data_IF_299909284583
#
_entry.id   IF_299909284583
#
_cell.length_a   1.000
_cell.length_b   1.000
_cell.length_c   1.000
_cell.angle_alpha   90.00
_cell.angle_beta   90.00
_cell.angle_gamma   90.00
#
_symmetry.space_group_name_H-M   'P 1'
#
loop_
_entity.id
_entity.type
_entity.pdbx_description
1 polymer ?
#
# COMPACT_ATOMS: atom_id res chain seq x y z
N UNK A 1 23.25 -6.27 2.92
CA UNK A 1 23.61 -5.25 4.00
C UNK A 1 22.74 -4.37 3.34
N UNK A 2 21.42 -3.59 3.96
CA UNK A 2 21.11 -2.57 3.49
C UNK A 2 19.39 -2.52 3.27
N UNK A 3 18.80 -2.82 5.10
CA UNK A 3 16.88 -2.79 4.71
C UNK A 3 16.77 -1.28 5.85
N UNK A 4 16.30 -0.48 4.38
CA UNK A 4 16.33 0.88 5.07
C UNK A 4 14.68 1.01 4.67
N UNK A 5 13.70 0.31 5.60
CA UNK A 5 12.33 0.92 5.65
C UNK A 5 12.54 2.25 6.61
N UNK A 6 12.24 3.57 6.52
CA UNK A 6 11.72 4.17 7.21
C UNK A 6 10.29 4.94 7.88
N UNK A 7 10.57 5.03 9.22
CA UNK A 7 9.39 5.36 9.20
C UNK A 7 9.66 6.58 10.93
N UNK A 8 8.16 7.24 10.65
CA UNK A 8 8.03 8.80 11.60
C UNK A 8 7.18 8.38 12.39
N UNK A 9 7.23 9.08 14.00
CA UNK A 9 6.19 8.33 15.00
C UNK A 9 5.85 9.84 15.37
N UNK A 10 4.62 9.98 15.66
CA UNK A 10 4.26 11.17 16.46
C UNK A 10 4.87 10.76 18.19
N UNK A 11 5.18 11.96 18.95
CA UNK A 11 5.45 11.82 20.02
C UNK A 11 4.43 11.21 21.12
N UNK A 12 4.76 10.13 21.49
CA UNK A 12 3.82 9.42 22.23
C UNK A 12 2.94 8.26 21.83
N UNK A 13 3.27 7.89 20.20
CA UNK A 13 2.10 7.36 20.09
C UNK A 13 3.21 5.71 20.20
N UNK A 14 2.71 4.60 20.39
CA UNK A 14 3.45 3.71 20.83
C UNK A 14 2.51 2.67 19.58
N UNK A 15 2.98 1.50 18.71
CA UNK A 15 2.86 0.95 18.25
C UNK A 15 2.03 -0.53 18.88
N UNK A 16 2.57 -1.02 19.74
CA UNK A 16 3.08 -2.45 20.72
C UNK A 16 1.66 -1.83 21.43
N UNK A 17 1.21 -0.75 21.86
CA UNK A 17 0.66 0.02 22.74
C UNK A 17 -0.81 -0.39 22.29
N UNK A 18 -1.47 -0.52 21.10
CA UNK A 18 -2.37 -0.06 20.72
C UNK A 18 -3.33 -1.23 20.48
N UNK A 19 -4.04 -1.66 21.14
CA UNK A 19 -5.05 -2.88 21.52
C UNK A 19 -5.72 -3.76 19.93
N UNK A 20 -6.00 -3.00 19.12
CA UNK A 20 -6.89 -3.10 18.45
C UNK A 20 -7.50 -1.76 17.40
N UNK A 21 -7.46 -2.08 15.81
CA UNK A 21 -7.13 -1.17 14.91
C UNK A 21 -8.40 -1.76 13.99
N UNK A 22 -8.90 -0.51 13.42
CA UNK A 22 -9.80 -1.05 12.22
C UNK A 22 -8.76 -0.68 11.49
N UNK A 23 -9.56 -1.65 9.83
CA UNK A 23 -8.37 -1.32 8.90
C UNK A 23 -9.42 -0.50 7.84
N UNK A 24 -9.02 0.10 6.97
CA UNK A 24 -9.53 0.42 5.50
C UNK A 24 -8.96 -0.16 4.50
N UNK A 25 -10.01 -0.94 3.17
CA UNK A 25 -9.52 -1.58 2.25
C UNK A 25 -8.46 -0.60 1.31
N UNK A 26 -7.32 -1.40 0.97
CA UNK A 26 -6.29 -1.10 0.44
C UNK A 26 -6.53 0.29 -0.69
N UNK A 27 -5.81 1.14 -0.43
CA UNK A 27 -5.94 1.81 -1.43
C UNK A 27 -4.29 2.39 -2.48
N UNK A 28 -4.61 1.98 -3.42
CA UNK A 28 -3.54 1.41 -4.74
C UNK A 28 -3.84 2.62 -5.94
N UNK A 29 -2.36 2.68 -6.88
CA UNK A 29 -3.08 3.65 -8.12
C UNK A 29 -1.72 2.52 -9.15
N UNK A 30 -2.21 1.67 -9.71
CA UNK A 30 -0.86 1.58 -10.77
C UNK A 30 -0.92 1.75 -11.75
N UNK A 31 -0.17 2.60 -12.71
CA UNK A 31 0.46 2.68 -13.96
C UNK A 31 0.68 1.48 -14.70
N UNK A 32 0.50 1.22 -15.73
CA UNK A 32 0.96 0.37 -16.79
C UNK A 32 1.95 0.78 -17.82
N UNK A 33 2.71 0.92 -18.17
CA UNK A 33 4.02 1.14 -18.92
C UNK A 33 4.25 0.51 -19.81
N UNK A 34 3.38 0.92 -20.93
CA UNK A 34 3.71 0.22 -22.83
C UNK A 34 5.34 0.25 -23.16
N UNK A 35 5.42 -0.46 -24.24
CA UNK A 35 6.89 -0.28 -25.02
C UNK A 35 6.32 1.19 -25.28
N UNK A 36 7.60 1.66 -25.26
CA UNK A 36 8.13 3.31 -25.89
C UNK A 36 6.80 4.02 -25.73
N UNK A 37 5.61 3.94 -24.64
CA UNK A 37 4.69 4.61 -23.64
C UNK A 37 5.36 5.01 -22.68
N UNK A 38 4.54 6.69 -22.11
CA UNK A 38 4.50 6.71 -20.98
C UNK A 38 3.75 6.06 -20.18
N UNK A 39 4.04 5.77 -18.62
CA UNK A 39 2.78 5.14 -17.74
C UNK A 39 1.48 5.79 -18.03
N UNK A 40 0.02 4.98 -17.71
CA UNK A 40 -0.95 5.30 -17.56
C UNK A 40 -1.43 4.62 -16.64
N UNK A 41 -2.45 5.29 -15.32
CA UNK A 41 -2.90 4.48 -14.55
C UNK A 41 -3.94 3.69 -15.26
N UNK A 42 -3.85 2.03 -15.12
CA UNK A 42 -4.40 0.88 -14.87
C UNK A 42 -5.27 0.45 -14.13
N UNK A 43 -6.85 0.09 -14.36
CA UNK A 43 -7.74 0.38 -13.41
C UNK A 43 -7.95 -0.95 -13.15
N UNK A 44 -7.66 -2.07 -13.87
CA UNK A 44 -7.48 -3.60 -13.97
C UNK A 44 -6.32 -3.73 -12.93
N UNK A 45 -4.88 -3.03 -13.11
CA UNK A 45 -3.55 -3.41 -12.57
C UNK A 45 -4.09 -2.84 -10.76
N UNK A 46 -4.51 -1.62 -10.88
CA UNK A 46 -4.76 -1.09 -9.60
C UNK A 46 -5.46 -1.97 -8.82
N UNK A 47 -6.85 -2.85 -9.41
CA UNK A 47 -7.52 -3.46 -8.15
C UNK A 47 -7.10 -4.79 -7.84
N UNK A 48 -6.07 -5.12 -9.05
CA UNK A 48 -5.24 -6.07 -8.55
C UNK A 48 -4.67 -6.54 -8.03
N UNK A 49 -3.68 -5.05 -7.72
CA UNK A 49 -2.62 -4.91 -6.86
C UNK A 49 -3.36 -4.67 -5.58
N UNK A 50 -4.61 -4.21 -5.45
CA UNK A 50 -5.39 -3.79 -4.02
C UNK A 50 -5.82 -5.07 -3.58
N UNK A 51 -6.49 -6.14 -4.03
CA UNK A 51 -6.88 -7.24 -4.06
C UNK A 51 -5.77 -8.19 -3.42
N UNK A 52 -4.62 -8.38 -4.03
CA UNK A 52 -3.40 -8.67 -3.27
C UNK A 52 -2.64 -8.36 -2.15
N UNK A 53 -2.89 -7.22 -2.13
CA UNK A 53 -2.62 -6.26 -0.82
C UNK A 53 -3.46 -6.56 0.52
N UNK A 54 -4.99 -6.41 -0.10
CA UNK A 54 -6.20 -6.86 0.69
C UNK A 54 -5.72 -8.58 1.34
N UNK A 55 -5.86 -9.50 -0.09
CA UNK A 55 -5.28 -10.82 1.00
C UNK A 55 -4.20 -10.70 2.22
N UNK A 56 -3.06 -9.91 1.53
CA UNK A 56 -1.71 -9.80 2.85
C UNK A 56 -2.41 -9.17 4.00
N UNK A 57 -3.02 -8.25 3.81
CA UNK A 57 -3.17 -7.62 5.02
C UNK A 57 -4.21 -8.56 5.93
N UNK A 58 -5.22 -9.15 4.89
CA UNK A 58 -6.02 -9.91 6.10
C UNK A 58 -5.53 -11.67 6.69
N UNK A 59 -4.20 -11.88 5.70
CA UNK A 59 -3.70 -12.83 6.56
C UNK A 59 -2.63 -12.69 7.56
N UNK A 60 -2.59 -11.19 7.66
CA UNK A 60 -1.44 -10.65 9.20
C UNK A 60 -2.89 -10.11 10.20
N UNK A 61 -3.90 -10.22 10.11
CA UNK A 61 -4.92 -9.72 11.05
C UNK A 61 -4.55 -9.92 12.07
N UNK A 62 -4.80 -11.33 12.77
CA UNK A 62 -4.09 -11.30 13.87
C UNK A 62 -2.53 -10.30 14.42
N UNK A 63 -1.72 -10.72 13.87
CA UNK A 63 -0.21 -9.87 14.24
C UNK A 63 -0.18 -8.54 14.18
N UNK A 64 -0.97 -8.34 13.36
CA UNK A 64 -1.41 -6.32 13.39
C UNK A 64 -2.45 -5.95 14.65
N UNK A 65 -2.87 -6.72 14.88
CA UNK A 65 -4.69 -6.41 15.65
C UNK A 65 -5.42 -5.53 14.72
N UNK A 66 -5.78 -6.35 13.54
CA UNK A 66 -7.19 -5.69 13.41
C UNK A 66 -8.79 -6.08 12.86
N UNK A 67 -8.99 -5.36 13.25
CA UNK A 67 -10.68 -5.78 13.55
C UNK A 67 -11.01 -4.72 12.58
N UNK A 68 -12.15 -5.01 12.24
CA UNK A 68 -13.48 -4.34 11.37
C UNK A 68 -12.78 -3.70 10.07
N UNK A 69 -13.06 -3.95 8.99
CA UNK A 69 -12.37 -3.50 7.38
C UNK A 69 -14.17 -2.37 7.01
N UNK A 70 -13.21 -1.56 6.82
CA UNK A 70 -13.82 -0.53 6.57
C UNK A 70 -13.73 -0.50 4.85
N UNK A 71 -14.72 -1.00 3.95
CA UNK A 71 -14.37 -0.70 2.49
C UNK A 71 -15.14 0.70 2.33
N UNK A 72 -14.07 0.87 1.51
CA UNK A 72 -14.49 2.39 0.67
C UNK A 72 -15.61 2.38 -0.47
N UNK A 73 -16.50 2.86 -0.33
CA UNK A 73 -17.44 3.14 -1.91
C UNK A 73 -17.11 3.30 -2.90
N UNK A 74 -17.62 3.07 -4.00
CA UNK A 74 -16.99 3.74 -5.12
C UNK A 74 -17.63 5.59 -5.35
N UNK A 75 -18.24 5.69 -4.39
CA UNK A 75 -18.71 7.20 -4.47
C UNK A 75 -17.57 8.05 -3.62
N UNK A 76 -17.28 7.64 -2.99
CA UNK A 76 -15.89 8.23 -2.03
C UNK A 76 -14.87 7.58 -2.52
N UNK A 77 -14.37 6.31 -3.05
CA UNK A 77 -12.91 6.36 -3.24
C UNK A 77 -12.11 7.23 -3.89
N UNK A 78 -12.41 7.84 -5.20
CA UNK A 78 -11.30 8.80 -5.84
C UNK A 78 -11.00 9.93 -5.14
N UNK A 79 -12.44 10.49 -4.18
CA UNK A 79 -11.46 11.79 -2.36
C UNK A 79 -10.76 11.11 -1.57
N UNK A 80 -11.36 9.78 -1.39
CA UNK A 80 -10.28 8.84 -0.09
C UNK A 80 -8.82 8.99 -1.24
N UNK A 81 -8.97 8.42 -1.95
CA UNK A 81 -7.40 7.91 -2.63
C UNK A 81 -6.88 9.39 -3.00
N UNK A 82 -7.28 10.64 -3.31
CA UNK A 82 -6.53 11.68 -2.97
C UNK A 82 -6.42 12.16 -1.81
N UNK A 83 -6.56 12.32 -0.61
CA UNK A 83 -6.82 12.45 0.48
C UNK A 83 -5.47 11.70 0.80
N UNK A 84 -5.30 9.98 0.41
CA UNK A 84 -4.33 9.79 0.92
C UNK A 84 -3.06 10.01 0.63
N UNK A 85 -3.01 10.20 -0.73
CA UNK A 85 -2.17 10.44 -1.14
C UNK A 85 -1.55 11.82 -1.37
N UNK A 86 -2.21 12.53 -0.83
CA UNK A 86 -1.88 14.13 -0.72
C UNK A 86 -1.21 13.85 0.76
N UNK A 87 -1.97 13.26 1.91
CA UNK A 87 -1.13 13.29 2.61
C UNK A 87 0.28 12.28 3.03
N UNK A 88 0.44 11.34 2.12
CA UNK A 88 1.54 10.68 1.97
C UNK A 88 2.42 11.86 2.03
N UNK A 89 2.52 12.89 0.45
CA UNK A 89 3.31 13.76 -0.26
C UNK A 89 3.53 14.62 0.89
N UNK A 90 2.88 15.13 1.81
CA UNK A 90 3.17 16.46 2.36
C UNK A 90 3.83 15.61 3.42
N UNK A 91 4.20 14.44 3.86
CA UNK A 91 4.69 13.52 4.95
C UNK A 91 5.94 13.26 4.49
N UNK A 92 5.84 13.09 3.20
CA UNK A 92 7.61 13.00 2.49
C UNK A 92 8.39 14.01 2.02
N UNK A 93 7.48 15.03 1.48
CA UNK A 93 8.20 16.27 1.71
C UNK A 93 8.78 16.81 3.24
N UNK A 94 8.00 17.25 4.27
CA UNK A 94 8.79 17.88 5.14
C UNK A 94 9.14 16.95 6.35
N UNK A 95 9.35 15.85 6.09
CA UNK A 95 9.53 14.62 6.84
C UNK A 95 8.52 14.65 8.39
N UNK A 96 7.66 15.39 8.10
CA UNK A 96 6.76 15.52 9.55
C UNK A 96 5.15 15.11 9.51
N UNK A 97 4.64 14.17 10.75
CA UNK A 97 3.11 14.04 10.68
C UNK A 97 2.49 15.28 11.02
N UNK A 98 1.97 15.28 9.39
CA UNK A 98 0.88 16.41 9.13
C UNK A 98 -0.04 16.67 10.61
N UNK A 99 0.20 17.86 11.42
CA UNK A 99 -1.09 18.07 12.45
C UNK A 99 -2.17 18.46 11.62
N UNK A 100 -3.24 17.06 11.77
CA UNK A 100 -4.68 17.22 11.61
C UNK A 100 -3.98 16.83 9.67
N UNK A 101 -3.97 15.73 9.84
CA UNK A 101 -4.68 14.76 8.74
C UNK A 101 -5.71 15.22 8.14
N UNK A 102 -6.13 16.09 6.80
CA UNK A 102 -7.49 16.26 6.39
C UNK A 102 -7.80 15.24 5.29
N UNK A 103 -8.52 14.32 6.29
CA UNK A 103 -8.98 12.92 5.70
C UNK A 103 -10.75 12.85 5.76
N UNK A 104 -11.65 13.74 5.66
CA UNK A 104 -12.74 14.03 5.45
C UNK A 104 -13.36 12.58 4.66
N UNK A 105 -13.48 12.04 3.82
CA UNK A 105 -13.98 10.66 3.32
C UNK A 105 -13.47 9.48 4.30
N UNK A 106 -12.29 9.49 4.57
CA UNK A 106 -12.03 8.97 5.68
C UNK A 106 -12.53 8.70 7.05
N UNK A 107 -12.55 9.91 7.72
CA UNK A 107 -13.22 10.18 9.05
C UNK A 107 -14.92 10.14 9.06
N UNK A 108 -15.28 10.09 7.93
CA UNK A 108 -17.01 9.63 7.62
C UNK A 108 -17.18 8.63 8.21
N UNK A 109 -16.13 7.59 6.97
CA UNK A 109 -16.11 6.18 7.15
C UNK A 109 -15.82 5.58 8.31
N UNK A 110 -14.55 6.37 8.90
CA UNK A 110 -14.34 5.37 10.15
C UNK A 110 -14.66 6.54 11.88
N UNK A 111 -15.85 7.88 11.35
CA UNK A 111 -16.57 7.79 12.73
C UNK A 111 -17.69 7.38 12.91
N UNK A 112 -17.93 5.80 11.78
CA UNK A 112 -19.59 4.96 12.00
C UNK A 112 -18.28 3.35 12.61
N UNK A 113 -17.13 3.70 12.79
CA UNK A 113 -16.65 3.05 13.70
C UNK A 113 -16.13 2.62 14.67
N UNK A 114 -16.59 1.89 15.49
CA UNK A 114 -16.02 1.94 17.33
C UNK A 114 -14.56 1.95 17.65
N UNK A 115 -13.84 2.01 16.63
CA UNK A 115 -12.36 2.25 16.46
C UNK A 115 -11.47 3.74 16.38
N UNK A 116 -10.49 3.81 18.06
CA UNK A 116 -9.88 5.08 17.55
C UNK A 116 -8.57 5.22 16.63
N UNK A 117 -7.86 3.95 16.20
CA UNK A 117 -7.13 3.61 15.31
C UNK A 117 -7.52 2.92 14.07
N UNK A 118 -7.16 3.27 12.77
CA UNK A 118 -7.42 2.83 11.75
C UNK A 118 -5.97 2.69 10.69
N UNK A 119 -5.61 1.20 10.40
CA UNK A 119 -4.36 1.22 9.88
C UNK A 119 -5.19 1.61 7.91
N UNK A 120 -4.14 1.91 7.73
CA UNK A 120 -4.42 2.44 6.26
C UNK A 120 -3.31 1.81 4.99
N UNK A 121 -2.84 0.95 4.30
CA UNK A 121 -2.32 0.60 3.90
C UNK A 121 -2.25 1.23 2.48
N UNK A 122 -1.68 1.68 1.58
CA UNK A 122 -1.58 2.63 0.31
C UNK A 122 -0.26 1.91 -0.90
N UNK A 123 -0.43 2.09 -1.96
CA UNK A 123 0.53 1.37 -2.92
C UNK A 123 0.29 2.04 -3.90
N UNK A 124 1.69 2.61 -4.57
CA UNK A 124 2.21 3.33 -6.11
C UNK A 124 2.92 2.43 -6.45
N UNK A 125 2.53 2.47 -7.96
CA UNK A 125 4.01 1.98 -9.00
C UNK A 125 3.20 1.83 -10.27
N UNK A 126 4.17 1.28 -11.12
CA UNK A 126 4.05 0.63 -12.48
C UNK A 126 4.50 -0.53 -12.60
N UNK A 127 3.62 -1.65 -13.63
CA UNK A 127 4.15 -2.45 -14.09
C UNK A 127 4.23 -2.08 -15.29
N UNK A 128 5.19 -3.30 -16.38
CA UNK A 128 5.25 -3.00 -17.92
C UNK A 128 5.30 -4.15 -18.46
N UNK A 129 4.46 -3.78 -19.47
CA UNK A 129 4.48 -4.64 -20.62
C UNK A 129 5.06 -4.70 -21.53
N UNK A 130 5.89 -6.46 -21.95
CA UNK A 130 6.81 -6.15 -23.23
C UNK A 130 5.72 -6.22 -24.14
N UNK A 131 6.74 -5.65 -25.66
CA UNK A 131 6.15 -5.59 -26.65
C UNK A 131 5.82 -6.88 -27.49
N UNK A 132 6.06 -7.94 -26.85
CA UNK A 132 5.76 -9.41 -27.39
C UNK A 132 4.07 -9.69 -26.53
N UNK A 133 3.78 -9.53 -25.59
CA UNK A 133 2.41 -9.34 -24.85
C UNK A 133 1.34 -8.27 -26.17
N UNK A 134 1.57 -7.43 -26.21
CA UNK A 134 1.41 -6.07 -27.11
C UNK A 134 0.51 -7.46 -28.52
N UNK A 135 1.44 -8.22 -29.08
CA UNK A 135 1.40 -8.82 -30.46
C UNK A 135 0.31 -10.09 -29.64
N UNK A 136 -0.08 -10.23 -28.73
CA UNK A 136 -0.45 -11.60 -27.45
C UNK A 136 -2.05 -11.22 -27.54
N UNK A 137 -2.42 -9.57 -27.93
CA UNK A 137 -3.64 -9.20 -27.05
C UNK A 137 -4.70 -9.59 -27.91
N UNK A 138 -4.63 -11.10 -28.09
CA UNK A 138 -6.14 -11.54 -28.73
C UNK A 138 -7.02 -11.39 -27.21
N UNK A 139 -8.32 -11.64 -27.03
CA UNK A 139 -9.67 -11.40 -26.07
C UNK A 139 -9.48 -12.26 -24.96
N UNK A 140 -8.90 -13.50 -25.32
CA UNK A 140 -8.82 -14.84 -24.95
C UNK A 140 -7.71 -15.05 -23.29
N UNK A 141 -6.92 -13.95 -23.64
CA UNK A 141 -5.82 -14.32 -22.71
C UNK A 141 -5.30 -13.46 -21.55
N UNK A 142 -6.20 -12.39 -21.39
CA UNK A 142 -6.19 -11.13 -20.36
C UNK A 142 -5.93 -11.67 -19.28
N UNK A 143 -6.89 -13.07 -18.91
CA UNK A 143 -6.02 -13.47 -17.38
C UNK A 143 -4.36 -14.16 -17.21
N UNK A 144 -4.58 -14.54 -18.34
CA UNK A 144 -3.12 -15.39 -18.49
C UNK A 144 -1.50 -14.62 -18.59
N UNK A 145 -1.83 -13.20 -19.34
CA UNK A 145 -0.84 -12.39 -19.90
C UNK A 145 -0.61 -11.62 -18.74
N UNK A 146 -0.80 -11.54 -17.60
CA UNK A 146 -0.26 -11.00 -15.90
C UNK A 146 0.92 -11.91 -15.63
N UNK A 147 0.42 -13.53 -15.52
CA UNK A 147 0.75 -14.25 -14.58
C UNK A 147 2.45 -14.68 -15.45
N UNK A 148 2.55 -14.14 -16.89
CA UNK A 148 3.93 -14.01 -17.35
C UNK A 148 4.89 -13.25 -17.33
N UNK A 149 4.68 -11.87 -17.07
CA UNK A 149 5.02 -10.94 -16.85
C UNK A 149 6.49 -11.01 -15.73
N UNK A 150 6.25 -11.81 -15.35
CA UNK A 150 7.40 -12.52 -13.95
C UNK A 150 8.02 -13.03 -14.59
N UNK A 151 7.89 -14.09 -15.60
CA UNK A 151 9.67 -14.49 -16.01
C UNK A 151 10.29 -13.60 -16.98
N UNK A 152 9.67 -12.21 -17.50
CA UNK A 152 10.48 -11.47 -18.41
C UNK A 152 10.91 -10.52 -17.92
N UNK A 153 10.25 -9.89 -17.15
CA UNK A 153 11.12 -8.88 -16.19
C UNK A 153 12.01 -8.86 -15.39
N UNK A 154 12.44 -10.26 -15.26
CA UNK A 154 14.00 -10.37 -14.69
C UNK A 154 15.48 -10.49 -15.57
N UNK A 155 14.87 -10.20 -17.17
CA UNK A 155 16.20 -10.45 -17.77
C UNK A 155 16.56 -9.32 -18.62
N UNK A 156 16.11 -7.60 -18.69
CA UNK A 156 16.17 -6.65 -19.55
C UNK A 156 16.36 -5.62 -18.34
N UNK A 157 17.90 -5.12 -18.31
CA UNK A 157 17.33 -3.30 -17.15
C UNK A 157 16.91 -2.59 -17.62
N UNK A 158 16.00 -2.14 -18.71
CA UNK A 158 14.94 -1.09 -19.66
C UNK A 158 14.18 -1.27 -18.44
N UNK A 159 14.38 -0.56 -17.26
CA UNK A 159 13.58 0.11 -16.35
C UNK A 159 12.28 -0.83 -15.57
N UNK A 160 12.67 -1.71 -14.84
CA UNK A 160 12.15 -2.70 -13.89
C UNK A 160 10.62 -2.14 -13.46
N UNK A 161 9.59 -3.35 -13.41
CA UNK A 161 8.69 -2.32 -12.34
C UNK A 161 9.29 -2.23 -11.09
N UNK A 162 8.42 -1.01 -10.52
CA UNK A 162 8.25 -0.64 -8.98
C UNK A 162 7.08 -0.29 -8.75
N UNK A 163 7.09 -0.41 -7.52
CA UNK A 163 6.04 -0.20 -6.47
C UNK A 163 6.62 0.09 -4.91
N UNK A 164 5.81 1.32 -4.22
CA UNK A 164 6.07 1.42 -3.15
C UNK A 164 4.80 1.66 -2.09
N UNK A 165 4.99 0.44 -1.08
CA UNK A 165 3.98 0.70 -0.36
C UNK A 165 4.26 1.83 1.11
N UNK A 166 2.90 2.62 1.32
CA UNK A 166 2.47 3.16 2.49
C UNK A 166 1.84 2.52 3.62
N UNK A 167 2.37 2.84 4.89
CA UNK A 167 1.62 2.59 5.66
C UNK A 167 1.49 3.25 6.95
N UNK A 168 0.27 3.93 7.29
CA UNK A 168 -0.13 4.84 8.45
C UNK A 168 -1.11 4.57 9.31
N UNK A 169 -1.04 5.00 10.44
CA UNK A 169 -2.05 4.45 11.48
C UNK A 169 -2.50 6.34 11.66
N UNK A 170 -4.03 5.62 11.37
CA UNK A 170 -5.13 7.63 11.59
C UNK A 170 -5.41 6.87 13.21
N UNK A 171 -5.05 8.28 14.11
CA UNK A 171 -6.30 8.36 15.41
C UNK A 171 -7.55 8.97 15.02
N UNK A 172 -7.98 8.68 14.86
CA UNK A 172 -10.08 9.33 14.32
C UNK A 172 -10.42 10.18 15.82
N UNK A 173 -9.68 10.03 16.95
CA UNK A 173 -10.66 10.95 18.04
C UNK A 173 -9.46 12.47 18.36
N UNK A 174 -8.22 12.31 17.41
CA UNK A 174 -6.78 13.11 17.61
C UNK A 174 -7.40 14.10 15.77
N UNK A 175 -7.78 13.29 15.18
CA UNK A 175 -7.72 13.30 13.66
C UNK A 175 -6.52 13.65 12.91
N UNK A 176 -5.63 12.73 13.15
CA UNK A 176 -4.21 12.96 12.81
C UNK A 176 -3.93 11.55 12.21
N UNK A 177 -2.75 11.41 11.44
CA UNK A 177 -1.72 10.30 11.43
C UNK A 177 -0.50 10.65 12.25
N UNK A 178 -0.74 9.43 13.49
CA UNK A 178 0.18 9.21 14.35
C UNK A 178 1.50 8.51 13.94
N UNK A 179 1.54 7.56 13.21
CA UNK A 179 2.61 6.63 12.39
C UNK A 179 2.51 6.76 11.17
N UNK A 180 3.80 6.64 10.61
CA UNK A 180 3.93 6.26 8.79
C UNK A 180 5.23 5.71 8.61
N UNK A 181 5.48 4.81 8.05
CA UNK A 181 6.23 4.39 7.31
C UNK A 181 6.09 3.69 6.32
N UNK A 182 7.39 3.77 5.28
CA UNK A 182 7.11 3.44 3.97
C UNK A 182 8.30 2.23 3.25
N UNK A 183 8.00 1.77 2.17
CA UNK A 183 9.03 0.96 1.39
C UNK A 183 9.89 2.19 0.63
N UNK A 184 11.44 1.67 0.67
CA UNK A 184 12.40 2.39 -0.19
C UNK A 184 11.98 1.71 -1.13
N UNK A 185 12.68 2.54 -2.60
CA UNK A 185 12.31 2.62 -4.14
C UNK A 185 12.99 1.82 -4.63
N UNK A 186 13.17 0.83 -4.34
CA UNK A 186 13.90 -0.36 -4.85
C UNK A 186 12.95 -0.71 -6.03
N UNK A 187 13.87 -1.00 -7.17
CA UNK A 187 14.11 -1.59 -8.53
C UNK A 187 13.47 -2.93 -8.25
N UNK A 188 12.68 -3.79 -8.75
CA UNK A 188 12.31 -4.73 -8.52
C UNK A 188 11.19 -5.13 -7.46
N UNK A 189 10.53 -4.33 -7.66
CA UNK A 189 8.83 -4.57 -6.43
C UNK A 189 8.11 -4.22 -7.47
N UNK A 190 7.31 -5.41 -8.06
CA UNK A 190 6.23 -5.44 -8.89
C UNK A 190 5.37 -5.32 -8.23
N UNK A 191 4.30 -4.12 -8.69
CA UNK A 191 2.84 -4.14 -7.35
C UNK A 191 1.93 -5.33 -7.95
N UNK A 192 1.98 -6.37 -9.41
CA UNK A 192 1.16 -6.93 -9.59
C UNK A 192 1.86 -9.13 -8.75
N UNK A 193 2.80 -8.89 -8.17
CA UNK A 193 3.60 -10.25 -7.75
C UNK A 193 2.93 -9.92 -6.45
N UNK A 194 2.21 -10.78 -5.75
CA UNK A 194 2.12 -11.59 -4.16
C UNK A 194 3.37 -11.21 -3.46
N UNK A 195 4.35 -12.39 -3.75
CA UNK A 195 5.52 -12.37 -3.19
C UNK A 195 6.28 -11.07 -3.11
N UNK A 196 6.11 -10.34 -3.87
CA UNK A 196 6.95 -9.04 -3.97
C UNK A 196 6.24 -8.36 -3.12
N UNK A 197 5.19 -8.26 -3.03
CA UNK A 197 3.98 -7.08 -1.94
C UNK A 197 4.36 -7.64 -0.75
N UNK A 198 4.40 -9.18 -0.37
CA UNK A 198 4.29 -9.84 1.46
C UNK A 198 5.27 -9.26 1.74
N UNK A 199 7.11 -9.42 0.46
CA UNK A 199 8.28 -9.10 0.98
C UNK A 199 8.30 -7.60 1.55
N UNK A 200 7.53 -6.77 0.73
CA UNK A 200 7.54 -5.10 1.00
C UNK A 200 7.14 -5.48 2.50
N UNK A 201 5.82 -5.71 2.85
CA UNK A 201 4.77 -5.64 4.01
C UNK A 201 5.25 -6.34 5.04
N UNK A 202 6.06 -7.09 4.95
CA UNK A 202 7.01 -7.79 5.85
C UNK A 202 8.24 -6.71 5.99
N UNK A 203 8.66 -6.54 5.45
CA UNK A 203 9.36 -5.34 6.08
C UNK A 203 9.40 -4.19 6.24
N UNK A 204 8.21 -3.47 6.10
CA UNK A 204 7.31 -2.42 7.06
C UNK A 204 7.17 -3.18 8.14
N UNK A 205 6.25 -3.85 8.70
CA UNK A 205 5.90 -4.38 9.30
C UNK A 205 6.69 -4.86 10.90
N UNK A 206 8.69 -5.33 10.19
CA UNK A 206 9.41 -5.76 11.15
C UNK A 206 10.26 -5.06 11.92
N UNK A 207 10.13 -3.84 12.21
CA UNK A 207 10.60 -3.24 12.83
C UNK A 207 9.83 -2.78 14.22
N UNK A 208 8.20 -2.34 13.77
CA UNK A 208 7.44 -1.84 14.56
C UNK A 208 6.34 -2.71 15.19
N UNK A 209 5.96 -3.50 14.46
CA UNK A 209 4.88 -4.47 14.56
C UNK A 209 5.22 -5.77 15.51
N UNK A 210 6.25 -6.33 15.18
CA UNK A 210 7.01 -7.37 15.75
C UNK A 210 7.01 -7.26 17.24
N UNK A 211 6.17 -8.35 17.80
CA UNK A 211 6.01 -8.51 19.22
C UNK A 211 7.68 -8.18 20.06
N UNK A 212 7.78 -7.57 21.21
CA UNK A 212 8.75 -7.94 21.81
C UNK A 212 8.97 -9.67 22.19
N UNK A 213 9.63 -10.20 22.10
CA UNK A 213 9.80 -12.04 21.92
C UNK A 213 9.16 -12.05 23.62
N UNK A 214 8.40 -12.47 23.67
CA UNK A 214 8.23 -13.71 24.57
C UNK A 214 9.41 -14.24 25.53
N UNK A 215 9.89 -13.34 26.63
CA UNK A 215 10.73 -14.05 27.40
C UNK A 215 10.35 -14.93 28.10
N UNK A 216 10.68 -16.24 27.69
CA UNK A 216 10.85 -17.51 28.26
C UNK A 216 12.07 -17.81 29.20
#
# INVERSE_FOLDING_TARGET
MGCNSTSIVRAGFQVPAVQEMAFVSPITTIAVVRYNNPGVIDKEATIASESLLHEALVRRRAQLRLRNEVTVPDSLLTQARREVYRAVAAIEEHWQLASGADLPALDYLLSRQDQRYALILAASGFTRIPKLHELLNRPYMARIGYLVVDKYNRGNDAGRAKSKLFLFIYDTHQKAIVYYAHTPPLNDFEPLDAASLEKQLSKLLKRDFSQPNARN
#
